data_IF_207635899973
#
_entry.id   IF_207635899973
#
_cell.length_a   1.000
_cell.length_b   1.000
_cell.length_c   1.000
_cell.angle_alpha   90.00
_cell.angle_beta   90.00
_cell.angle_gamma   90.00
#
_symmetry.space_group_name_H-M   'P 1'
#
loop_
_entity.id
_entity.type
_entity.pdbx_description
1 polymer ?
#
# COMPACT_ATOMS: atom_id res chain seq x y z
N UNK A 1 37.73 83.76 46.16
CA UNK A 1 36.47 83.45 46.23
C UNK A 1 35.69 84.19 44.98
N UNK A 2 35.42 85.05 44.24
CA UNK A 2 34.81 85.47 42.73
C UNK A 2 34.79 84.67 41.89
N UNK A 3 36.28 84.32 41.54
CA UNK A 3 36.44 83.47 40.11
C UNK A 3 36.21 82.03 40.05
N UNK A 4 36.56 81.66 41.64
CA UNK A 4 35.86 80.01 41.36
C UNK A 4 34.18 79.82 41.62
N UNK A 5 33.49 80.82 42.06
CA UNK A 5 32.07 80.66 41.74
C UNK A 5 31.75 81.21 40.84
N UNK A 6 32.43 82.32 39.86
CA UNK A 6 31.75 81.96 38.02
C UNK A 6 31.93 80.93 37.44
N UNK A 7 33.28 80.22 37.58
CA UNK A 7 33.72 79.34 36.75
C UNK A 7 33.09 78.24 37.19
N UNK A 8 32.23 77.51 38.80
CA UNK A 8 30.95 77.19 38.83
C UNK A 8 29.85 77.16 38.23
N UNK A 9 29.46 78.65 38.60
CA UNK A 9 28.47 78.88 37.61
C UNK A 9 28.43 78.65 36.38
N UNK A 10 29.25 78.88 35.10
CA UNK A 10 29.44 78.65 34.13
C UNK A 10 29.16 77.20 33.60
N UNK A 11 29.79 76.46 34.55
CA UNK A 11 29.68 75.27 34.39
C UNK A 11 27.89 74.35 34.59
N UNK A 12 27.48 74.65 36.04
CA UNK A 12 26.35 74.42 36.01
C UNK A 12 25.42 75.45 34.99
N UNK A 13 25.77 75.86 34.47
CA UNK A 13 24.89 76.77 32.61
C UNK A 13 25.00 75.70 32.44
N UNK A 14 26.26 75.31 31.38
CA UNK A 14 26.32 74.84 30.54
C UNK A 14 25.79 72.97 30.70
N UNK A 15 25.80 72.57 31.94
CA UNK A 15 24.75 70.78 32.27
C UNK A 15 23.70 71.53 32.01
N UNK A 16 22.84 72.38 32.52
CA UNK A 16 22.15 72.50 32.57
C UNK A 16 20.89 72.55 31.13
N UNK A 17 21.96 73.50 30.04
CA UNK A 17 21.85 73.38 28.85
C UNK A 17 21.92 72.43 28.05
N UNK A 18 23.36 71.57 28.40
CA UNK A 18 23.32 69.44 27.64
C UNK A 18 22.21 69.01 28.19
N UNK A 19 21.64 68.81 29.84
CA UNK A 19 20.57 68.35 30.19
C UNK A 19 19.15 68.18 29.55
N UNK A 20 18.88 69.59 29.20
CA UNK A 20 17.79 70.06 28.29
C UNK A 20 17.90 69.80 27.14
N UNK A 21 18.50 69.77 25.96
CA UNK A 21 18.98 69.01 24.81
C UNK A 21 19.06 67.90 24.79
N UNK A 22 19.26 67.48 26.04
CA UNK A 22 19.27 65.18 25.93
C UNK A 22 18.20 65.12 26.30
N UNK A 23 17.43 65.67 26.92
CA UNK A 23 16.02 65.49 26.93
C UNK A 23 15.14 65.54 26.00
N UNK A 24 15.12 66.62 25.08
CA UNK A 24 14.73 66.99 23.90
C UNK A 24 14.71 65.79 23.24
N UNK A 25 16.31 65.11 22.60
CA UNK A 25 16.22 64.24 22.17
C UNK A 25 16.14 62.79 22.56
N UNK A 26 15.84 62.51 23.87
CA UNK A 26 15.10 61.54 24.24
C UNK A 26 13.22 61.86 23.99
N UNK A 27 13.25 62.55 24.22
CA UNK A 27 11.50 63.01 24.25
C UNK A 27 11.00 62.52 22.53
N UNK A 28 12.10 63.08 21.63
CA UNK A 28 12.11 62.92 20.06
C UNK A 28 12.33 61.19 19.69
N UNK A 29 13.55 60.74 20.18
CA UNK A 29 13.55 59.23 19.93
C UNK A 29 12.74 58.43 20.56
N UNK A 30 11.82 58.58 22.00
CA UNK A 30 10.84 58.16 22.26
C UNK A 30 9.60 58.14 21.25
N UNK A 31 9.46 59.59 20.46
CA UNK A 31 8.32 59.20 20.09
C UNK A 31 8.36 58.62 18.28
N UNK A 32 9.73 58.54 17.82
CA UNK A 32 10.55 57.64 17.07
C UNK A 32 9.89 55.96 17.02
N UNK A 33 10.53 55.74 18.44
CA UNK A 33 10.50 54.46 18.61
C UNK A 33 9.15 53.87 18.82
N UNK A 34 8.46 54.77 19.36
CA UNK A 34 6.70 54.49 19.41
C UNK A 34 5.99 54.02 17.98
N UNK A 35 6.12 55.09 17.31
CA UNK A 35 5.81 55.17 16.07
C UNK A 35 6.75 53.44 14.75
N UNK A 36 7.91 53.36 14.96
CA UNK A 36 8.17 52.17 14.80
C UNK A 36 7.81 51.03 15.03
N UNK A 37 7.82 50.55 16.46
CA UNK A 37 6.32 49.81 17.23
C UNK A 37 5.56 49.70 16.47
N UNK A 38 4.65 50.75 16.52
CA UNK A 38 3.26 50.65 15.75
C UNK A 38 3.54 49.86 14.29
N UNK A 39 4.43 50.51 13.16
CA UNK A 39 4.50 49.93 12.31
C UNK A 39 4.51 48.54 12.28
N UNK A 40 5.97 48.06 12.64
CA UNK A 40 6.15 46.63 13.32
C UNK A 40 5.41 45.93 13.69
N UNK A 41 4.15 46.13 14.55
CA UNK A 41 3.27 45.73 15.00
C UNK A 41 2.27 45.17 13.98
N UNK A 42 1.81 46.09 13.00
CA UNK A 42 1.16 45.88 11.90
C UNK A 42 1.67 44.99 10.62
N UNK A 43 2.88 45.37 10.44
CA UNK A 43 3.82 44.12 9.15
C UNK A 43 3.72 42.89 10.13
N UNK A 44 3.93 42.76 11.21
CA UNK A 44 4.12 41.62 12.24
C UNK A 44 2.79 40.68 12.13
N UNK A 45 1.74 41.15 11.96
CA UNK A 45 0.48 41.16 11.76
C UNK A 45 0.19 40.26 10.95
N UNK A 46 0.17 41.42 10.07
CA UNK A 46 0.80 40.72 8.30
C UNK A 46 1.31 39.28 7.96
N UNK A 47 2.55 39.51 8.32
CA UNK A 47 3.28 38.11 8.11
C UNK A 47 2.91 36.97 8.69
N UNK A 48 2.17 37.17 9.96
CA UNK A 48 1.57 36.01 10.74
C UNK A 48 0.42 35.59 9.59
N UNK A 49 -0.27 36.50 9.17
CA UNK A 49 -1.36 35.78 8.83
C UNK A 49 -1.65 35.26 7.19
N UNK A 50 -0.38 35.86 6.56
CA UNK A 50 0.48 35.30 5.83
C UNK A 50 0.58 33.72 5.46
N UNK A 51 1.32 33.89 6.53
CA UNK A 51 1.58 32.33 7.01
C UNK A 51 0.34 30.97 7.61
N UNK A 52 -0.16 32.05 8.19
CA UNK A 52 -1.32 31.33 8.14
C UNK A 52 -2.13 30.60 7.33
N UNK A 53 -2.30 31.33 6.38
CA UNK A 53 -2.73 31.07 5.09
C UNK A 53 -1.78 29.93 3.96
N UNK A 54 -0.58 30.00 4.17
CA UNK A 54 0.46 29.02 3.54
C UNK A 54 0.07 27.97 4.11
N UNK A 55 0.04 27.82 5.24
CA UNK A 55 0.09 26.45 6.23
C UNK A 55 -1.23 25.45 6.19
N UNK A 56 -2.57 26.90 6.26
CA UNK A 56 -3.77 26.00 5.79
C UNK A 56 -3.55 25.39 4.45
N UNK A 57 -3.04 25.59 3.41
CA UNK A 57 -3.08 25.45 2.41
C UNK A 57 -2.36 24.45 2.13
N UNK A 58 -1.21 24.08 2.96
CA UNK A 58 -0.11 23.16 2.81
C UNK A 58 -0.93 22.00 4.00
N UNK A 59 -1.68 21.98 4.75
CA UNK A 59 -2.73 21.17 5.88
C UNK A 59 -3.74 20.54 4.28
N UNK A 60 -4.74 21.48 3.83
CA UNK A 60 -5.40 21.14 2.79
C UNK A 60 -4.98 20.41 1.70
N UNK A 61 -3.99 20.59 1.07
CA UNK A 61 -2.89 20.03 0.20
C UNK A 61 -2.75 18.71 0.69
N UNK A 62 -1.96 18.61 1.60
CA UNK A 62 -1.57 17.18 2.06
C UNK A 62 -2.76 16.53 2.23
N UNK A 63 -3.80 16.67 2.90
CA UNK A 63 -5.23 16.06 2.65
C UNK A 63 -5.86 15.34 1.77
N UNK A 64 -5.59 16.58 1.02
CA UNK A 64 -6.04 15.96 -0.72
C UNK A 64 -5.89 14.61 -1.28
N UNK A 65 -3.97 15.18 -1.28
CA UNK A 65 -3.08 14.05 -1.47
C UNK A 65 -3.49 12.56 -0.95
N UNK A 66 -3.79 12.90 0.53
CA UNK A 66 -3.61 11.09 1.40
C UNK A 66 -4.84 10.65 0.64
N UNK A 67 -6.39 11.20 0.80
CA UNK A 67 -7.30 11.09 0.35
C UNK A 67 -7.68 10.50 -1.02
N UNK A 68 -6.78 11.09 -1.87
CA UNK A 68 -6.33 10.40 -3.34
C UNK A 68 -5.55 9.47 -3.37
N UNK A 69 -4.58 9.11 -2.98
CA UNK A 69 -3.81 7.73 -2.51
C UNK A 69 -4.60 6.24 -2.00
N UNK A 70 -5.76 6.85 -0.33
CA UNK A 70 -6.72 5.83 0.16
C UNK A 70 -7.37 5.57 -1.03
N UNK A 71 -8.02 6.02 -1.85
CA UNK A 71 -8.90 6.07 -2.74
C UNK A 71 -8.44 4.88 -3.74
N UNK A 72 -7.11 5.33 -4.26
CA UNK A 72 -6.59 4.86 -5.26
C UNK A 72 -5.99 3.12 -4.50
N UNK A 73 -5.40 3.27 -3.89
CA UNK A 73 -4.93 1.69 -3.23
C UNK A 73 -6.79 1.00 -2.84
N UNK A 74 -7.65 1.26 -2.25
CA UNK A 74 -9.21 0.86 -2.47
C UNK A 74 -8.94 0.18 -3.48
N UNK A 75 -9.05 1.27 -4.58
CA UNK A 75 -9.36 0.97 -5.93
C UNK A 75 -8.93 -0.77 -6.46
N UNK A 76 -7.42 -0.48 -6.47
CA UNK A 76 -6.55 -2.01 -6.66
C UNK A 76 -7.00 -2.99 -5.65
N UNK A 77 -7.53 -3.08 -4.39
CA UNK A 77 -8.21 -4.20 -3.54
C UNK A 77 -9.11 -4.80 -4.13
N UNK A 78 -10.33 -3.80 -4.88
CA UNK A 78 -11.73 -4.66 -5.03
C UNK A 78 -11.27 -5.00 -6.70
N UNK A 79 -10.73 -4.77 -7.44
CA UNK A 79 -10.10 -5.31 -8.50
C UNK A 79 -9.03 -6.81 -8.51
N UNK A 80 -8.42 -6.81 -7.16
CA UNK A 80 -7.68 -7.97 -6.82
C UNK A 80 -8.59 -9.12 -6.07
N UNK A 81 -9.85 -8.72 -5.46
CA UNK A 81 -10.77 -9.45 -4.50
C UNK A 81 -11.65 -9.77 -6.14
N UNK A 82 -12.14 -9.28 -7.49
CA UNK A 82 -12.44 -9.92 -8.26
C UNK A 82 -11.72 -10.31 -9.00
N UNK A 83 -10.42 -10.42 -9.04
CA UNK A 83 -9.29 -11.17 -9.63
C UNK A 83 -9.53 -12.98 -8.96
N UNK A 84 -9.49 -12.90 -7.51
CA UNK A 84 -9.00 -13.84 -6.51
C UNK A 84 -10.57 -14.75 -6.89
N UNK A 85 -11.84 -14.01 -7.42
CA UNK A 85 -13.17 -14.56 -7.53
C UNK A 85 -13.29 -14.88 -8.60
N UNK A 86 -13.14 -14.42 -9.72
CA UNK A 86 -12.97 -15.40 -11.08
C UNK A 86 -11.95 -16.72 -10.79
N UNK A 87 -11.13 -16.58 -10.55
CA UNK A 87 -10.08 -17.87 -10.59
C UNK A 87 -11.29 -18.80 -9.47
N UNK A 88 -11.81 -18.28 -8.33
CA UNK A 88 -13.12 -19.69 -7.62
C UNK A 88 -13.76 -20.14 -8.58
N UNK A 89 -14.81 -19.20 -8.96
CA UNK A 89 -15.38 -19.44 -10.30
C UNK A 89 -15.32 -20.49 -11.24
N UNK A 90 -13.54 -20.23 -11.97
CA UNK A 90 -13.07 -21.12 -12.66
C UNK A 90 -12.95 -22.35 -12.19
N UNK A 91 -12.73 -22.78 -10.60
CA UNK A 91 -12.46 -23.96 -10.05
C UNK A 91 -14.05 -24.52 -9.85
N UNK A 92 -15.12 -23.82 -9.52
CA UNK A 92 -16.02 -24.18 -9.25
C UNK A 92 -16.52 -25.02 -10.96
N UNK A 93 -15.97 -24.81 -11.74
CA UNK A 93 -16.14 -25.39 -12.84
C UNK A 93 -15.85 -26.84 -13.74
N UNK A 94 -14.31 -27.06 -12.29
CA UNK A 94 -13.31 -28.23 -12.58
C UNK A 94 -14.16 -29.35 -12.11
N UNK A 95 -14.39 -30.44 -13.46
CA UNK A 95 -14.99 -32.00 -13.39
C UNK A 95 -14.11 -32.81 -12.95
N UNK A 96 -13.38 -32.88 -12.52
CA UNK A 96 -12.11 -33.92 -12.66
C UNK A 96 -12.29 -35.24 -13.21
N UNK A 97 -14.20 -35.51 -12.67
CA UNK A 97 -14.63 -37.23 -13.44
C UNK A 97 -14.34 -36.64 -14.95
N UNK A 98 -15.21 -35.80 -15.30
CA UNK A 98 -15.35 -35.69 -16.97
C UNK A 98 -13.92 -35.52 -17.44
N UNK A 99 -12.51 -34.69 -16.75
CA UNK A 99 -11.67 -34.67 -17.22
C UNK A 99 -11.11 -36.28 -17.28
N UNK A 100 -10.82 -36.85 -16.11
CA UNK A 100 -10.68 -38.18 -16.26
C UNK A 100 -11.41 -38.96 -17.79
N UNK A 101 -12.34 -39.01 -17.80
CA UNK A 101 -13.53 -39.73 -18.77
C UNK A 101 -12.83 -39.26 -20.21
N UNK A 102 -12.65 -37.68 -20.31
CA UNK A 102 -12.37 -37.20 -21.64
C UNK A 102 -10.91 -37.54 -21.93
N UNK A 103 -9.83 -37.73 -20.99
CA UNK A 103 -8.28 -38.41 -21.26
C UNK A 103 -8.35 -39.55 -21.35
N UNK A 104 -9.36 -40.83 -20.75
CA UNK A 104 -9.63 -42.44 -21.28
C UNK A 104 -9.70 -41.77 -22.61
N UNK A 105 -10.76 -41.36 -23.34
CA UNK A 105 -11.37 -41.04 -24.44
C UNK A 105 -10.60 -40.86 -25.79
N UNK A 106 -9.81 -39.88 -25.49
CA UNK A 106 -8.68 -39.43 -26.00
C UNK A 106 -7.45 -40.31 -26.49
N UNK A 107 -6.78 -41.24 -24.82
CA UNK A 107 -5.62 -41.53 -24.77
C UNK A 107 -5.85 -43.16 -25.24
N UNK A 108 -7.37 -44.29 -24.66
CA UNK A 108 -6.95 -45.45 -24.47
C UNK A 108 -6.43 -46.26 -25.95
N UNK A 109 -5.94 -47.15 -25.60
CA UNK A 109 -4.84 -48.06 -26.14
C UNK A 109 -6.09 -49.25 -26.58
N UNK A 110 -7.23 -49.42 -26.47
CA UNK A 110 -8.03 -50.44 -26.03
C UNK A 110 -7.95 -51.36 -25.02
N UNK A 111 -9.43 -51.71 -24.66
CA UNK A 111 -9.65 -52.65 -23.37
C UNK A 111 -9.56 -54.21 -23.74
N UNK A 112 -8.68 -54.47 -24.58
CA UNK A 112 -8.40 -56.37 -25.27
C UNK A 112 -7.19 -56.62 -24.11
N UNK A 113 -7.36 -57.50 -23.47
CA UNK A 113 -5.94 -58.94 -22.84
C UNK A 113 -5.66 -59.40 -23.78
N UNK A 114 -4.00 -58.93 -23.90
CA UNK A 114 -3.72 -60.57 -24.66
C UNK A 114 -3.77 -61.76 -23.77
N UNK A 115 -4.41 -63.07 -24.40
CA UNK A 115 -4.24 -64.44 -23.53
C UNK A 115 -3.17 -64.60 -24.10
N UNK A 116 -2.71 -65.61 -22.95
CA UNK A 116 -1.33 -66.43 -22.58
C UNK A 116 -1.14 -67.26 -24.43
N UNK A 117 -0.27 -67.15 -25.02
CA UNK A 117 0.01 -68.53 -26.06
C UNK A 117 -0.63 -69.58 -25.74
N UNK A 118 -1.35 -70.37 -26.68
CA UNK A 118 -1.43 -71.59 -26.34
C UNK A 118 -0.34 -72.74 -26.89
N UNK A 119 -0.14 -73.88 -26.87
CA UNK A 119 0.52 -74.86 -27.40
C UNK A 119 0.31 -75.40 -28.90
N UNK A 120 1.41 -74.82 -29.49
CA UNK A 120 0.96 -75.37 -31.22
C UNK A 120 1.61 -76.64 -31.35
N UNK A 121 1.40 -77.80 -31.98
CA UNK A 121 2.23 -78.99 -32.50
C UNK A 121 2.32 -78.53 -33.73
N UNK A 122 3.40 -78.23 -34.16
CA UNK A 122 3.58 -77.86 -35.70
C UNK A 122 3.87 -79.02 -36.40
N UNK A 123 4.28 -80.40 -35.86
CA UNK A 123 3.98 -81.64 -36.51
C UNK A 123 2.31 -82.34 -36.66
N UNK A 124 1.78 -82.02 -36.44
CA UNK A 124 0.21 -82.19 -36.55
C UNK A 124 -0.72 -81.66 -37.50
N UNK A 125 0.22 -80.61 -38.40
CA UNK A 125 -1.19 -79.65 -39.52
C UNK A 125 -1.70 -78.98 -39.18
N UNK A 126 -1.83 -78.97 -37.59
CA UNK A 126 -2.89 -77.94 -36.81
C UNK A 126 -2.21 -76.31 -37.29
N UNK A 127 -2.50 -75.32 -37.98
CA UNK A 127 -2.15 -74.00 -38.25
C UNK A 127 -2.37 -73.45 -37.09
N UNK A 128 -1.55 -71.95 -37.04
CA UNK A 128 -1.50 -71.01 -36.30
C UNK A 128 -2.38 -70.52 -35.51
N UNK A 129 -2.62 -70.91 -34.29
CA UNK A 129 -3.94 -69.77 -33.14
C UNK A 129 -2.78 -68.70 -32.94
N UNK A 130 -3.49 -67.36 -33.61
CA UNK A 130 -3.37 -66.06 -33.30
C UNK A 130 -3.46 -65.37 -32.27
N UNK A 131 -3.04 -64.75 -31.55
CA UNK A 131 -3.36 -63.97 -30.23
C UNK A 131 -4.26 -63.55 -30.18
N UNK A 132 -4.86 -64.05 -28.97
CA UNK A 132 -6.45 -64.39 -28.62
C UNK A 132 -6.41 -62.96 -27.23
N UNK A 133 -7.64 -62.44 -27.24
CA UNK A 133 -8.11 -61.48 -26.85
C UNK A 133 -9.46 -61.48 -25.85
N UNK A 134 -9.03 -61.26 -24.62
CA UNK A 134 -10.14 -61.29 -23.61
C UNK A 134 -10.72 -59.51 -23.22
N UNK A 135 -11.89 -59.14 -23.16
CA UNK A 135 -12.34 -57.58 -22.58
C UNK A 135 -12.13 -57.69 -21.00
N UNK A 136 -11.50 -56.29 -20.76
CA UNK A 136 -11.58 -56.25 -19.44
C UNK A 136 -12.58 -55.84 -19.30
N UNK A 137 -12.63 -56.07 -17.71
CA UNK A 137 -14.30 -55.94 -17.24
C UNK A 137 -13.62 -55.55 -15.23
N UNK A 138 -13.12 -54.84 -15.41
CA UNK A 138 -12.35 -54.46 -13.61
C UNK A 138 -13.11 -53.31 -13.26
N UNK A 139 -13.82 -53.40 -12.03
CA UNK A 139 -14.51 -52.74 -11.54
C UNK A 139 -13.67 -51.44 -10.74
N UNK A 140 -13.93 -50.18 -10.94
CA UNK A 140 -13.25 -48.87 -10.23
C UNK A 140 -13.10 -48.92 -8.52
N UNK A 141 -12.40 -49.13 -7.24
CA UNK A 141 -12.54 -48.97 -6.28
C UNK A 141 -12.61 -47.34 -5.96
N UNK A 142 -13.98 -46.71 -5.50
CA UNK A 142 -14.43 -45.25 -5.41
C UNK A 142 -13.78 -45.43 -3.70
N UNK A 143 -13.91 -46.19 -3.09
CA UNK A 143 -13.95 -45.27 -1.63
C UNK A 143 -12.54 -45.13 -1.32
N UNK A 144 -10.88 -45.76 -2.06
CA UNK A 144 -9.64 -45.02 -1.68
C UNK A 144 -9.67 -43.87 -1.93
N UNK A 145 -10.53 -42.93 -3.12
CA UNK A 145 -10.11 -41.42 -3.36
C UNK A 145 -11.28 -40.61 -2.44
N UNK A 146 -12.49 -40.87 -1.79
CA UNK A 146 -12.76 -40.29 -0.83
C UNK A 146 -11.97 -40.28 0.50
N UNK A 147 -11.12 -40.96 0.80
CA UNK A 147 -10.52 -40.65 1.80
C UNK A 147 -9.48 -40.47 2.04
N UNK A 148 -8.56 -40.06 0.63
CA UNK A 148 -7.29 -38.90 0.28
C UNK A 148 -8.11 -37.71 0.66
N UNK A 149 -9.19 -37.52 0.22
CA UNK A 149 -9.82 -35.92 -0.20
C UNK A 149 -9.72 -35.07 1.03
N UNK A 150 -9.63 -35.90 2.37
CA UNK A 150 -10.27 -35.19 3.54
C UNK A 150 -8.86 -34.56 3.94
N UNK A 151 -8.53 -33.41 3.93
CA UNK A 151 -7.43 -32.72 4.29
C UNK A 151 -7.17 -33.21 6.27
N UNK A 152 -5.26 -33.38 6.25
CA UNK A 152 -5.45 -34.02 7.84
C UNK A 152 -5.73 -32.56 8.42
N UNK A 153 -6.54 -32.63 9.36
CA UNK A 153 -6.37 -31.76 10.42
C UNK A 153 -6.89 -29.87 10.04
N UNK A 154 -8.12 -29.51 9.99
CA UNK A 154 -9.07 -28.33 10.45
C UNK A 154 -9.52 -28.60 12.23
N UNK A 155 -8.71 -29.10 13.21
CA UNK A 155 -8.64 -28.93 14.69
C UNK A 155 -7.94 -27.30 14.97
N UNK A 156 -8.69 -26.39 15.24
CA UNK A 156 -7.97 -25.23 15.78
C UNK A 156 -7.68 -24.41 14.94
N UNK A 157 -8.67 -23.17 14.50
CA UNK A 157 -8.18 -21.65 14.30
C UNK A 157 -9.65 -20.97 14.83
#
# INVERSE_FOLDING_TARGET
>A
MGKEMEKLNSKIEKTKLAAKAADQEYMQTVKIAADATQKWNEEWKLACEKFQYLEEDRIEFLKKVLWNYANLITSICVVDDESCERIRVCLESCDVDKDIQTFIKERATGPDIPEPPSYVNFYAGSGENGTRYRRASYERNSMERKNNLLPPGTDNL
#
